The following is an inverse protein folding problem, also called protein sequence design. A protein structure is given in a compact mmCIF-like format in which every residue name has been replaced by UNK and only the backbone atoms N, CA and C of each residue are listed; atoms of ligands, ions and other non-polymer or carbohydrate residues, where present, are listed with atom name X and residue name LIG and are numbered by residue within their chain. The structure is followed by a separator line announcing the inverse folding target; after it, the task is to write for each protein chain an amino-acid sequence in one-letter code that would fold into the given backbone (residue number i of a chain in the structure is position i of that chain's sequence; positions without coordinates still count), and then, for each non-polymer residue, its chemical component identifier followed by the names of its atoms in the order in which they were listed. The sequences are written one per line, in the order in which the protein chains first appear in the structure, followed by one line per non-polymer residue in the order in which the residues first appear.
data_IF_249328600283
#
_entry.id   IF_249328600283
#
_cell.length_a   1.000
_cell.length_b   1.000
_cell.length_c   1.000
_cell.angle_alpha   90.00
_cell.angle_beta   90.00
_cell.angle_gamma   90.00
#
_symmetry.space_group_name_H-M   'P 1'
#
loop_
_entity.id
_entity.type
_entity.pdbx_description
1 polymer ?
#
# COMPACT_ATOMS: atom_id res chain seq x y z
N UNK A 1 8.17 5.73 30.13
CA UNK A 1 6.39 5.60 30.39
C UNK A 1 5.94 6.56 29.71
N UNK A 2 6.27 7.82 29.66
CA UNK A 2 5.88 8.73 28.97
C UNK A 2 5.54 8.54 27.64
N UNK A 3 7.24 8.15 26.52
CA UNK A 3 6.96 7.87 25.03
C UNK A 3 5.59 6.91 25.01
N UNK A 4 5.56 5.99 25.79
CA UNK A 4 4.79 5.38 24.70
C UNK A 4 2.87 5.29 25.48
N UNK A 5 2.64 6.33 26.31
CA UNK A 5 1.51 6.23 26.53
C UNK A 5 0.75 7.65 26.60
N UNK A 6 1.73 8.85 26.43
CA UNK A 6 1.28 10.39 26.04
C UNK A 6 1.90 10.60 24.64
N UNK A 7 3.21 10.71 24.48
CA UNK A 7 3.99 10.92 23.08
C UNK A 7 3.23 9.83 21.89
N UNK A 8 3.05 8.88 21.73
CA UNK A 8 2.48 7.55 20.83
C UNK A 8 1.01 8.19 20.12
N UNK A 9 0.08 8.14 21.54
CA UNK A 9 -1.15 8.16 21.00
C UNK A 9 -1.40 10.05 20.52
N UNK A 10 -0.77 11.00 20.92
CA UNK A 10 -0.71 12.34 20.34
C UNK A 10 -0.12 12.05 19.23
N UNK A 11 0.79 11.54 18.31
CA UNK A 11 1.52 11.49 17.09
C UNK A 11 0.89 10.01 16.81
N UNK A 12 0.17 9.77 16.97
CA UNK A 12 -1.08 8.43 16.07
C UNK A 12 -1.93 8.85 15.31
N UNK A 13 -2.10 10.16 14.83
CA UNK A 13 -2.74 10.55 13.44
C UNK A 13 -1.80 11.03 12.26
N UNK A 14 -0.18 11.46 13.07
CA UNK A 14 0.95 11.69 11.93
C UNK A 14 1.70 10.47 11.77
N UNK A 15 1.93 9.50 12.60
CA UNK A 15 2.32 8.05 12.32
C UNK A 15 1.48 7.70 11.50
N UNK A 16 0.10 7.20 11.69
CA UNK A 16 -0.80 6.92 10.12
C UNK A 16 -0.62 7.58 9.08
N UNK A 17 -0.73 8.75 9.12
CA UNK A 17 -0.53 9.60 7.65
C UNK A 17 0.96 9.16 7.28
N UNK A 18 2.14 8.77 7.71
CA UNK A 18 3.52 8.38 7.26
C UNK A 18 3.07 7.26 6.81
N UNK A 19 2.55 6.31 7.88
CA UNK A 19 2.27 4.97 7.31
C UNK A 19 1.80 4.58 5.68
N UNK A 20 0.38 5.32 5.50
CA UNK A 20 0.15 4.98 4.71
C UNK A 20 0.75 5.69 3.39
N UNK A 21 1.32 6.53 3.27
CA UNK A 21 2.74 7.51 1.95
C UNK A 21 3.83 6.18 2.15
N UNK A 22 4.35 5.48 3.09
CA UNK A 22 5.44 4.24 3.36
C UNK A 22 4.78 3.67 2.56
N UNK A 23 3.29 2.98 3.12
CA UNK A 23 2.76 2.06 2.20
C UNK A 23 2.56 2.13 0.76
N UNK A 24 2.09 3.43 0.37
CA UNK A 24 2.45 3.46 -1.30
C UNK A 24 3.38 3.11 -1.75
N UNK A 25 4.67 4.19 -1.56
CA UNK A 25 5.58 3.48 -2.03
C UNK A 25 6.43 2.59 -2.05
N UNK A 26 6.31 1.28 -0.89
CA UNK A 26 6.45 0.39 -1.01
C UNK A 26 5.43 -1.09 -1.58
N UNK A 27 4.32 -0.44 -2.00
CA UNK A 27 3.62 -1.19 -2.52
C UNK A 27 3.88 -1.22 -4.01
N UNK A 28 4.43 -0.59 -4.93
CA UNK A 28 4.25 -0.25 -5.97
C UNK A 28 6.09 0.23 -6.08
N UNK A 29 7.03 -0.53 -5.75
CA UNK A 29 8.33 -0.44 -5.86
C UNK A 29 8.85 -1.86 -6.15
N UNK A 30 9.38 -1.26 -6.97
CA UNK A 30 9.83 -2.40 -8.30
C UNK A 30 11.37 -2.76 -7.99
N UNK A 31 12.03 -2.21 -8.50
CA UNK A 31 13.57 -2.19 -8.43
C UNK A 31 13.95 -3.22 -7.14
N UNK A 32 13.77 -2.32 -6.07
CA UNK A 32 14.53 -3.19 -5.06
C UNK A 32 13.74 -4.79 -4.91
N UNK A 33 12.47 -4.92 -5.44
CA UNK A 33 11.81 -5.93 -4.81
C UNK A 33 12.48 -7.16 -6.10
N UNK A 34 12.78 -6.69 -7.19
CA UNK A 34 13.46 -7.34 -8.05
C UNK A 34 14.75 -7.63 -7.79
N UNK A 35 15.51 -7.03 -7.20
CA UNK A 35 16.76 -7.24 -6.83
C UNK A 35 17.03 -8.35 -5.71
N UNK A 36 16.06 -8.23 -4.54
CA UNK A 36 15.96 -8.63 -3.48
C UNK A 36 15.41 -10.06 -3.38
N UNK A 37 14.81 -10.19 -4.56
CA UNK A 37 13.83 -11.32 -4.75
C UNK A 37 14.09 -12.75 -5.64
N UNK A 38 14.51 -13.72 -4.89
CA UNK A 38 15.18 -14.34 -5.62
C UNK A 38 14.63 -15.63 -5.65
N UNK A 39 13.48 -15.68 -5.12
CA UNK A 39 12.31 -17.13 -5.13
C UNK A 39 10.81 -16.67 -5.48
N UNK A 40 10.37 -17.41 -6.33
CA UNK A 40 9.29 -17.32 -6.71
C UNK A 40 8.26 -16.97 -5.09
N UNK A 41 8.24 -17.66 -4.52
CA UNK A 41 7.30 -17.36 -2.92
C UNK A 41 7.33 -15.91 -2.84
N UNK A 42 8.50 -14.96 -2.35
CA UNK A 42 9.12 -14.11 -2.02
C UNK A 42 8.63 -12.70 -2.77
N UNK A 43 8.17 -13.06 -4.36
CA UNK A 43 7.77 -12.41 -5.33
C UNK A 43 6.47 -11.31 -4.90
N UNK A 44 7.19 -10.11 -4.77
CA UNK A 44 6.15 -8.83 -5.20
C UNK A 44 5.18 -8.56 -6.08
N UNK A 45 4.51 -8.21 -5.88
CA UNK A 45 3.28 -8.09 -7.02
C UNK A 45 3.60 -7.62 -8.27
N UNK A 46 4.77 -6.52 -8.23
CA UNK A 46 5.07 -5.84 -9.32
C UNK A 46 5.96 -6.43 -10.01
N UNK A 47 6.82 -7.48 -9.39
CA UNK A 47 7.96 -8.52 -9.84
C UNK A 47 7.24 -9.41 -10.93
N UNK A 48 5.95 -9.93 -10.25
CA UNK A 48 5.79 -11.11 -10.96
C UNK A 48 4.67 -10.65 -11.76
N UNK A 49 4.45 -9.31 -12.17
CA UNK A 49 4.16 -8.72 -13.79
C UNK A 49 4.35 -8.72 -14.50
N UNK A 50 6.00 -8.69 -13.71
CA UNK A 50 7.27 -8.61 -15.14
C UNK A 50 7.37 -9.81 -15.70
N UNK A 51 7.16 -11.02 -14.77
CA UNK A 51 6.87 -12.32 -15.60
C UNK A 51 6.21 -12.86 -16.57
N UNK A 52 5.11 -12.16 -16.70
CA UNK A 52 4.06 -12.21 -17.50
C UNK A 52 4.07 -11.46 -18.90
N UNK A 53 5.48 -11.05 -19.40
CA UNK A 53 6.20 -10.69 -20.03
C UNK A 53 7.22 -11.37 -20.57
N UNK A 54 7.07 -12.91 -21.44
CA UNK A 54 7.94 -13.91 -21.38
C UNK A 54 7.79 -13.75 -23.31
N UNK A 55 9.04 -14.89 -23.88
CA UNK A 55 9.51 -15.08 -24.99
C UNK A 55 7.90 -15.41 -25.79
N UNK A 56 7.12 -15.87 -25.17
CA UNK A 56 5.68 -16.88 -25.60
C UNK A 56 4.63 -15.62 -26.15
N UNK A 57 4.82 -14.17 -25.58
CA UNK A 57 3.80 -13.41 -25.73
C UNK A 57 3.66 -12.79 -24.55
N UNK A 58 2.59 -11.69 -24.74
CA UNK A 58 2.05 -11.36 -23.06
C UNK A 58 0.87 -12.14 -22.99
N UNK A 59 0.52 -12.29 -21.66
CA UNK A 59 -0.48 -12.94 -20.95
C UNK A 59 -0.96 -11.76 -20.53
N UNK A 60 -2.11 -11.30 -21.42
CA UNK A 60 -2.70 -9.80 -21.14
C UNK A 60 -3.85 -10.38 -20.07
N UNK A 61 -4.68 -11.01 -20.55
CA UNK A 61 -5.44 -11.84 -19.35
C UNK A 61 -5.17 -11.99 -17.66
N UNK A 62 -3.96 -12.71 -18.04
CA UNK A 62 -3.70 -12.91 -16.63
C UNK A 62 -3.03 -11.88 -15.70
N UNK A 63 -2.57 -10.79 -16.56
CA UNK A 63 -1.78 -10.09 -15.91
C UNK A 63 -2.83 -8.34 -15.60
N UNK A 64 -3.82 -8.61 -16.47
CA UNK A 64 -5.30 -8.02 -15.87
C UNK A 64 -5.58 -8.42 -14.59
N UNK A 65 -6.06 -9.79 -14.35
CA UNK A 65 -6.49 -10.17 -13.10
C UNK A 65 -5.70 -9.83 -12.53
N UNK A 66 -3.82 -10.41 -12.34
CA UNK A 66 -3.08 -9.91 -11.07
C UNK A 66 -3.38 -8.30 -10.56
N UNK A 67 -3.16 -7.45 -11.67
CA UNK A 67 -3.29 -6.14 -11.67
C UNK A 67 -4.58 -5.93 -10.90
N UNK A 68 -6.07 -6.31 -11.50
CA UNK A 68 -7.10 -6.01 -10.91
C UNK A 68 -6.89 -6.71 -9.00
N UNK A 69 -6.54 -7.80 -8.54
CA UNK A 69 -6.35 -8.21 -7.57
C UNK A 69 -5.49 -6.88 -6.41
N UNK A 70 -4.18 -6.62 -6.85
CA UNK A 70 -3.85 -5.94 -6.56
C UNK A 70 -3.79 -4.62 -5.95
N UNK A 71 -5.06 -4.44 -6.41
CA UNK A 71 -6.03 -2.40 -6.22
C UNK A 71 -6.84 -3.06 -4.90
N UNK A 72 -6.93 -4.74 -4.40
CA UNK A 72 -7.84 -4.90 -3.17
C UNK A 72 -7.19 -3.91 -2.54
N UNK A 73 -5.32 -3.87 -1.69
CA UNK A 73 -5.22 -3.39 -0.18
C UNK A 73 -5.42 -2.41 -0.56
N UNK A 74 -4.66 -1.41 -1.84
CA UNK A 74 -4.40 0.04 -2.01
C UNK A 74 -6.58 0.52 -1.48
N UNK A 75 -7.49 -0.27 -1.95
CA UNK A 75 -8.66 -0.03 -1.59
C UNK A 75 -9.19 0.19 -0.40
N UNK A 76 -8.43 -0.83 0.68
CA UNK A 76 -9.06 -1.39 1.55
C UNK A 76 -8.40 -0.50 2.75
N UNK A 77 -7.21 0.18 1.97
CA UNK A 77 -6.34 0.78 2.95
C UNK A 77 -7.44 2.64 2.49
N UNK A 78 -7.75 3.11 1.56
CA UNK A 78 -8.52 4.52 1.26
C UNK A 78 -9.79 4.11 2.19
N UNK A 79 -10.33 2.81 2.07
CA UNK A 79 -11.86 2.75 2.89
C UNK A 79 -11.39 2.98 4.38
N UNK A 80 -10.29 2.25 4.85
CA UNK A 80 -9.94 2.59 6.78
C UNK A 80 -10.08 4.25 6.68
N UNK A 81 -8.84 5.16 6.08
CA UNK A 81 -8.50 6.20 6.23
C UNK A 81 -9.90 7.57 5.51
N UNK A 82 -10.23 7.05 4.83
CA UNK A 82 -11.87 8.07 4.71
C UNK A 82 -12.66 8.30 6.05
N UNK A 83 -12.86 7.11 6.65
CA UNK A 83 -13.37 7.66 8.30
C UNK A 83 -12.98 8.40 9.42
N UNK A 84 -11.55 8.07 8.78
CA UNK A 84 -10.81 9.77 9.77
C UNK A 84 -10.78 11.02 9.34
N UNK A 85 -10.76 11.16 7.82
CA UNK A 85 -11.07 12.33 7.17
C UNK A 85 -12.43 12.88 7.42
N UNK A 86 -13.46 11.88 7.39
CA UNK A 86 -14.65 12.65 6.99
C UNK A 86 -14.66 12.57 8.62
N UNK A 87 -14.47 12.36 9.77
CA UNK A 87 -14.99 12.78 10.63
C UNK A 87 -13.98 14.11 10.89
N UNK A 88 -12.60 14.25 11.02
CA UNK A 88 -11.90 15.49 10.49
C UNK A 88 -12.16 16.37 9.93
N UNK A 89 -13.21 16.72 8.69
CA UNK A 89 -14.17 17.39 8.24
C UNK A 89 -15.45 17.67 9.23
N UNK A 90 -16.07 16.82 9.89
CA UNK A 90 -16.75 17.27 10.74
C UNK A 90 -16.80 18.00 11.48
N UNK A 91 -15.72 18.27 12.36
CA UNK A 91 -15.26 18.60 13.56
C UNK A 91 -14.47 19.78 13.05
N UNK A 92 -14.19 20.09 12.16
CA UNK A 92 -13.92 21.17 11.43
C UNK A 92 -14.58 22.28 11.12
N UNK A 93 -15.75 21.53 10.55
CA UNK A 93 -16.84 22.83 10.27
C UNK A 93 -17.45 23.34 11.05
N UNK A 94 -17.36 23.00 12.44
CA UNK A 94 -18.15 23.31 13.51
C UNK A 94 -17.27 24.61 14.34
N UNK A 95 -16.13 25.12 13.78
CA UNK A 95 -15.44 26.29 14.20
C UNK A 95 -15.68 27.42 13.02
#
# INVERSE_FOLDING_TARGET
QVLTKIVIPLAAPSIAAAAVLCFMFCWNEFIAALMLTYTEKAQTVAVALSTFKGSKGVAYGQMAALTTVSMIPIMALVLIIQRYIVRGLTFGALK
#
